data_IF_187475813319
#
_entry.id   IF_187475813319
#
_cell.length_a   1.000
_cell.length_b   1.000
_cell.length_c   1.000
_cell.angle_alpha   90.00
_cell.angle_beta   90.00
_cell.angle_gamma   90.00
#
_symmetry.space_group_name_H-M   'P 1'
#
loop_
_entity.id
_entity.type
_entity.pdbx_description
1 polymer ?
#
# COMPACT_ATOMS: atom_id res chain seq x y z
N UNK A 1 -1.52 3.50 15.54
CA UNK A 1 -0.11 2.82 14.55
C UNK A 1 -0.44 1.64 14.12
N UNK A 2 -0.65 0.22 14.75
CA UNK A 2 -0.47 -1.30 14.04
C UNK A 2 -1.85 -0.48 12.56
N UNK A 3 -2.76 -0.10 12.92
CA UNK A 3 -4.22 0.02 11.95
C UNK A 3 -3.73 0.90 10.78
N UNK A 4 -2.70 1.68 10.81
CA UNK A 4 -2.06 2.79 9.95
C UNK A 4 -1.05 1.96 8.24
N UNK A 5 -0.55 0.51 9.12
CA UNK A 5 0.33 0.01 7.96
C UNK A 5 -0.79 -1.11 7.89
N UNK A 6 -1.80 -1.50 7.70
CA UNK A 6 -2.98 -2.14 7.08
C UNK A 6 -3.47 -1.44 6.35
N UNK A 7 -3.81 -0.27 5.88
CA UNK A 7 -4.07 1.07 5.90
C UNK A 7 -3.01 1.38 4.48
N UNK A 8 -1.66 1.25 4.75
CA UNK A 8 -0.94 1.94 3.93
C UNK A 8 -0.43 0.64 3.11
N UNK A 9 -0.66 -0.93 2.98
CA UNK A 9 -0.77 -2.00 2.34
C UNK A 9 -2.33 -1.95 1.76
N UNK A 10 -3.11 -1.30 1.67
CA UNK A 10 -4.29 -1.03 1.12
C UNK A 10 -4.32 -0.46 0.36
N UNK A 11 -3.86 0.90 0.48
CA UNK A 11 -3.70 2.08 0.17
C UNK A 11 -2.53 2.21 -1.33
N UNK A 12 -1.51 0.89 -1.29
CA UNK A 12 -0.77 0.56 -2.25
C UNK A 12 -1.13 -0.45 -3.08
N UNK A 13 -1.85 -1.20 -2.76
CA UNK A 13 -2.53 -2.17 -3.85
C UNK A 13 -3.81 -1.52 -4.34
N UNK A 14 -4.37 -0.30 -3.72
CA UNK A 14 -5.18 0.38 -4.69
C UNK A 14 -4.49 0.85 -5.77
N UNK A 15 -3.45 1.93 -5.38
CA UNK A 15 -2.70 2.55 -6.24
C UNK A 15 -2.30 1.28 -7.64
N UNK A 16 -1.57 0.50 -6.90
CA UNK A 16 -1.02 -0.87 -7.93
C UNK A 16 -2.20 -0.98 -9.08
N UNK A 17 -3.51 -1.50 -8.42
CA UNK A 17 -4.85 -1.76 -9.54
C UNK A 17 -5.02 -0.81 -10.01
N UNK A 18 -5.19 0.57 -9.77
CA UNK A 18 -5.61 1.67 -10.78
C UNK A 18 -4.58 2.47 -11.20
N UNK A 19 -3.03 1.69 -11.45
CA UNK A 19 -2.06 2.20 -12.22
C UNK A 19 -2.42 1.06 -13.91
N UNK A 20 -2.54 -0.38 -13.38
CA UNK A 20 -2.79 -1.59 -13.89
C UNK A 20 -4.26 -1.12 -14.72
N UNK A 21 -5.09 -0.23 -14.25
CA UNK A 21 -6.52 -0.20 -14.81
C UNK A 21 -6.72 0.74 -15.10
N UNK A 22 -6.45 1.82 -15.65
CA UNK A 22 -6.25 3.30 -16.40
C UNK A 22 -6.85 3.43 -17.44
N UNK A 23 -6.56 2.05 -18.19
CA UNK A 23 -6.86 2.27 -19.61
C UNK A 23 -8.54 1.36 -19.87
N UNK A 24 -8.95 1.25 -18.52
CA UNK A 24 -10.77 0.75 -18.38
C UNK A 24 -11.73 2.49 -18.17
N UNK A 25 -10.64 3.39 -17.68
CA UNK A 25 -11.79 4.52 -17.61
C UNK A 25 -12.46 4.93 -18.22
N UNK A 26 -12.42 4.66 -19.57
CA UNK A 26 -13.03 5.25 -20.73
C UNK A 26 -14.11 4.64 -21.37
N UNK A 27 -14.35 3.16 -20.55
CA UNK A 27 -15.39 2.17 -21.00
C UNK A 27 -16.08 1.80 -19.55
N UNK A 28 -16.30 1.93 -18.24
CA UNK A 28 -17.10 1.64 -17.33
C UNK A 28 -17.24 2.08 -15.99
N UNK A 29 -18.35 2.96 -16.57
CA UNK A 29 -19.24 3.65 -15.33
C UNK A 29 -20.24 2.75 -14.58
N UNK A 30 -19.90 2.52 -13.63
CA UNK A 30 -20.65 1.35 -12.42
C UNK A 30 -19.29 0.53 -11.65
N UNK A 31 -19.39 0.51 -10.69
CA UNK A 31 -19.51 -0.14 -8.84
C UNK A 31 -17.94 -0.32 -9.00
N UNK A 32 -16.88 0.36 -8.34
CA UNK A 32 -15.93 0.21 -7.83
C UNK A 32 -15.44 -1.28 -7.41
N UNK A 33 -14.88 -1.98 -8.01
CA UNK A 33 -14.47 -3.49 -7.81
C UNK A 33 -13.60 -2.42 -6.60
N UNK A 34 -13.30 -3.18 -5.11
CA UNK A 34 -12.39 -3.48 -4.42
C UNK A 34 -11.09 -3.97 -4.94
N UNK A 35 -9.94 -3.03 -5.35
CA UNK A 35 -9.20 -4.07 -6.22
C UNK A 35 -8.52 -5.07 -5.87
N UNK A 36 -8.44 -5.94 -5.87
CA UNK A 36 -8.39 -7.67 -5.88
C UNK A 36 -6.46 -7.36 -5.33
N UNK A 37 -5.84 -6.83 -6.34
CA UNK A 37 -4.60 -6.79 -5.76
C UNK A 37 -4.00 -6.47 -4.05
N UNK A 38 -5.21 -5.02 -4.08
CA UNK A 38 -4.94 -4.73 -2.31
C UNK A 38 -5.42 -5.48 -1.46
N UNK A 39 -6.65 -6.04 -1.85
CA UNK A 39 -7.32 -7.45 -0.69
C UNK A 39 -6.04 -8.11 -0.75
N UNK A 40 -5.34 -8.89 -2.09
CA UNK A 40 -4.40 -10.17 -1.94
C UNK A 40 -3.12 -9.64 -0.44
N UNK A 41 -2.95 -8.27 -0.90
CA UNK A 41 -1.81 -7.96 -0.61
C UNK A 41 -1.91 -7.63 1.22
N UNK A 42 -3.10 -7.23 1.68
CA UNK A 42 -3.45 -7.39 2.74
C UNK A 42 -3.63 -8.75 3.51
N UNK A 43 -4.25 -9.32 2.78
CA UNK A 43 -4.34 -10.95 3.49
C UNK A 43 -3.09 -11.30 3.73
N UNK A 44 -2.64 -11.36 2.62
CA UNK A 44 -0.78 -11.93 2.90
C UNK A 44 0.09 -11.08 3.81
N UNK A 45 0.02 -9.58 4.33
CA UNK A 45 0.38 -9.21 5.23
C UNK A 45 -0.18 -9.50 6.51
N UNK A 46 -1.89 -9.42 6.79
CA UNK A 46 -1.94 -9.75 7.53
C UNK A 46 -1.44 -11.77 8.24
N UNK A 47 -1.42 -12.54 7.39
CA UNK A 47 -0.90 -13.97 7.41
C UNK A 47 0.51 -14.10 8.26
N UNK A 48 1.27 -13.27 7.10
CA UNK A 48 2.63 -12.71 7.93
C UNK A 48 2.82 -12.04 9.00
N UNK A 49 2.34 -11.14 9.26
CA UNK A 49 2.32 -10.14 10.77
C UNK A 49 1.74 -11.18 11.72
N UNK A 50 0.96 -12.44 11.54
CA UNK A 50 0.53 -13.37 12.71
C UNK A 50 1.69 -14.85 12.94
N UNK A 51 1.72 -14.51 11.57
CA UNK A 51 3.28 -15.80 12.03
C UNK A 51 4.11 -15.03 12.65
N UNK A 52 4.40 -13.95 12.56
CA UNK A 52 5.92 -12.77 12.78
C UNK A 52 5.21 -12.93 14.33
N UNK A 53 3.79 -13.17 15.36
CA UNK A 53 3.89 -12.99 16.44
C UNK A 53 3.07 -11.64 16.75
N UNK A 54 2.33 -11.28 16.13
CA UNK A 54 1.74 -10.07 15.72
C UNK A 54 0.92 -9.75 16.78
N UNK A 55 0.09 -10.94 17.34
CA UNK A 55 -0.87 -11.03 18.40
C UNK A 55 -0.14 -10.71 19.80
N UNK A 56 1.02 -10.99 19.79
CA UNK A 56 1.96 -11.07 21.50
C UNK A 56 2.65 -9.43 21.35
N UNK A 57 2.73 -9.26 20.53
CA UNK A 57 3.70 -8.32 20.57
C UNK A 57 2.15 -7.04 20.33
N UNK A 58 1.50 -6.95 19.86
CA UNK A 58 0.07 -6.02 20.20
C UNK A 58 -0.32 -6.27 21.90
N UNK A 59 -0.46 -7.45 22.64
CA UNK A 59 -0.67 -7.48 23.98
C UNK A 59 0.82 -7.05 24.89
N UNK A 60 1.74 -7.28 24.28
CA UNK A 60 3.24 -6.37 24.85
C UNK A 60 2.79 -4.34 24.96
N UNK A 61 2.56 -4.51 23.56
CA UNK A 61 2.29 -3.06 23.27
C UNK A 61 0.84 -1.99 24.14
N UNK A 62 -0.05 -3.55 24.37
CA UNK A 62 -1.20 -2.73 25.12
C UNK A 62 -0.75 -2.26 26.38
N UNK A 63 -0.38 -3.71 27.35
CA UNK A 63 0.74 -3.92 28.54
C UNK A 63 1.46 -2.23 28.73
N UNK A 64 2.23 -2.03 27.92
CA UNK A 64 3.25 -0.96 27.97
C UNK A 64 2.64 0.47 28.33
N UNK A 65 1.37 0.20 27.16
CA UNK A 65 0.44 1.78 27.21
C UNK A 65 -0.30 1.65 29.02
N UNK A 66 -0.40 1.06 29.43
CA UNK A 66 -0.90 1.28 30.75
C UNK A 66 0.05 1.99 31.57
N UNK A 67 1.61 1.60 31.31
CA UNK A 67 2.31 1.95 32.00
C UNK A 67 2.61 3.30 31.43
N UNK A 68 2.58 3.61 30.02
CA UNK A 68 3.42 5.17 29.77
C UNK A 68 2.19 6.39 29.90
N UNK A 69 0.53 5.97 30.10
CA UNK A 69 -0.32 6.41 30.08
C UNK A 69 -1.50 5.97 31.44
N UNK A 70 -0.68 6.70 32.88
CA UNK A 70 -1.51 6.41 33.68
C UNK A 70 -2.95 6.99 33.30
N UNK A 71 -4.07 6.38 34.21
CA UNK A 71 -5.35 6.46 33.85
C UNK A 71 -5.80 7.92 34.35
N UNK A 72 -5.02 8.79 34.97
CA UNK A 72 -5.46 10.11 35.93
C UNK A 72 -4.48 11.38 34.78
N UNK A 73 -3.56 10.79 33.82
CA UNK A 73 -3.40 12.09 33.10
C UNK A 73 -3.17 11.86 31.69
N UNK A 74 -4.14 13.11 31.01
CA UNK A 74 -4.28 13.40 29.95
C UNK A 74 -3.23 13.84 29.40
N UNK A 75 -2.38 13.01 28.39
CA UNK A 75 -1.19 13.05 27.66
C UNK A 75 -1.13 14.37 27.09
N UNK A 76 -0.16 15.15 26.92
CA UNK A 76 -0.16 16.57 26.40
C UNK A 76 -0.33 16.61 25.02
N UNK A 77 -1.50 17.24 24.49
CA UNK A 77 -1.69 17.27 23.10
C UNK A 77 -0.68 18.02 22.38
N UNK A 78 0.14 18.42 22.81
CA UNK A 78 1.93 19.30 22.26
C UNK A 78 2.58 17.85 21.36
N UNK A 79 2.88 16.76 22.47
CA UNK A 79 3.28 15.71 22.23
C UNK A 79 2.67 14.69 21.32
N UNK A 80 1.30 14.53 21.62
CA UNK A 80 0.82 13.33 20.49
C UNK A 80 0.54 13.67 19.72
N UNK A 81 0.07 15.52 19.05
CA UNK A 81 -0.21 15.43 17.83
C UNK A 81 1.23 15.16 16.69
N UNK A 82 2.36 16.40 17.42
CA UNK A 82 3.26 16.04 16.31
C UNK A 82 3.95 14.05 15.61
N UNK A 83 3.62 13.21 16.83
CA UNK A 83 4.16 12.50 17.11
C UNK A 83 2.62 11.55 15.89
N UNK A 84 1.63 11.90 16.05
CA UNK A 84 -0.25 11.12 15.15
C UNK A 84 0.01 11.91 13.76
N UNK A 85 0.67 12.71 13.50
CA UNK A 85 1.00 12.93 12.44
C UNK A 85 2.15 12.62 11.19
N UNK A 86 3.02 12.43 11.89
CA UNK A 86 4.46 11.61 11.87
C UNK A 86 3.84 10.16 11.17
N UNK A 87 3.39 9.45 12.64
CA UNK A 87 2.92 7.84 11.46
C UNK A 87 1.89 7.97 10.80
N UNK A 88 0.89 9.12 10.33
CA UNK A 88 0.12 8.77 9.21
C UNK A 88 1.09 9.31 8.21
N UNK A 89 2.41 10.54 8.13
CA UNK A 89 3.11 10.74 6.90
C UNK A 89 4.19 9.46 6.52
N UNK A 90 4.11 8.73 7.68
CA UNK A 90 5.21 7.30 7.31
C UNK A 90 4.44 6.34 6.70
N UNK A 91 3.03 6.41 6.83
CA UNK A 91 1.73 5.02 6.47
C UNK A 91 1.87 5.33 5.15
N UNK A 92 1.39 7.17 4.59
CA UNK A 92 1.40 7.36 3.00
C UNK A 92 3.13 7.41 2.32
N UNK A 93 4.10 7.20 3.40
CA UNK A 93 5.22 7.23 2.38
C UNK A 93 5.50 5.84 1.95
N UNK A 94 5.31 5.03 3.11
CA UNK A 94 5.47 3.70 2.58
C UNK A 94 4.05 3.30 2.02
N UNK A 95 3.04 3.33 1.78
CA UNK A 95 2.05 3.05 0.86
C UNK A 95 2.49 3.49 -0.93
N UNK A 96 3.36 4.36 -0.64
CA UNK A 96 3.93 5.43 -2.15
C UNK A 96 5.08 4.38 -2.37
N UNK A 97 5.66 4.01 -1.46
CA UNK A 97 6.89 3.35 -1.96
C UNK A 97 6.97 2.09 -2.39
N UNK A 98 5.83 1.24 -1.70
CA UNK A 98 5.25 -0.47 -2.07
C UNK A 98 4.31 -0.35 -2.83
N UNK A 99 4.06 0.23 -4.07
CA UNK A 99 3.07 1.19 -5.20
C UNK A 99 4.08 1.50 -6.16
N UNK A 100 5.19 2.06 -5.92
CA UNK A 100 5.70 3.02 -6.83
C UNK A 100 6.57 1.68 -8.64
N UNK A 101 7.08 0.87 -7.75
CA UNK A 101 6.75 -0.11 -9.18
C UNK A 101 6.08 -0.36 -10.36
N UNK A 102 4.53 -0.81 -9.66
CA UNK A 102 3.59 -0.54 -10.84
C UNK A 102 3.27 1.04 -11.04
N UNK A 103 3.61 1.91 -10.64
CA UNK A 103 3.00 3.43 -10.88
C UNK A 103 4.13 4.07 -12.02
N UNK A 104 5.29 3.01 -11.54
CA UNK A 104 6.20 3.55 -13.09
C UNK A 104 6.22 2.73 -14.53
N UNK A 105 5.75 1.38 -14.30
CA UNK A 105 5.00 0.54 -15.41
C UNK A 105 3.79 1.36 -15.80
N UNK A 106 3.29 1.74 -15.26
CA UNK A 106 2.05 2.48 -15.94
C UNK A 106 2.91 3.48 -16.60
N UNK A 107 3.58 4.49 -16.17
CA UNK A 107 3.46 5.73 -16.93
C UNK A 107 4.34 5.32 -18.10
N UNK A 108 5.38 4.67 -17.94
CA UNK A 108 5.92 4.30 -19.55
C UNK A 108 4.97 3.44 -20.51
N UNK A 109 4.19 2.64 -19.92
CA UNK A 109 3.29 1.75 -20.69
C UNK A 109 2.48 3.30 -21.39
N UNK A 110 1.47 4.03 -20.50
CA UNK A 110 1.13 4.97 -21.24
C UNK A 110 1.01 6.07 -21.99
N UNK A 111 3.19 6.35 -22.00
CA UNK A 111 3.91 6.90 -22.79
C UNK A 111 3.86 6.48 -24.10
N UNK A 112 4.30 4.59 -24.16
CA UNK A 112 4.08 3.93 -25.41
C UNK A 112 2.90 4.27 -25.94
N UNK A 113 1.90 4.37 -25.33
CA UNK A 113 0.36 3.69 -25.89
C UNK A 113 0.11 5.13 -26.83
N UNK A 114 0.81 6.65 -25.98
CA UNK A 114 0.44 7.99 -26.39
C UNK A 114 1.41 8.34 -27.90
N UNK A 115 2.51 7.50 -27.64
CA UNK A 115 3.22 7.85 -29.28
C UNK A 115 3.35 6.55 -30.22
N UNK A 116 2.26 5.45 -30.43
CA UNK A 116 1.98 4.37 -30.77
C UNK A 116 0.16 5.09 -31.47
N UNK A 117 -0.16 5.67 -30.49
CA UNK A 117 -1.95 6.16 -31.26
C UNK A 117 -1.42 7.38 -32.11
N UNK A 118 -0.13 8.55 -31.66
CA UNK A 118 0.63 9.16 -33.08
C UNK A 118 0.78 8.71 -33.77
N UNK A 119 1.55 7.73 -34.01
CA UNK A 119 2.14 7.07 -35.35
C UNK A 119 1.12 6.67 -35.96
N UNK A 120 0.26 5.72 -35.60
CA UNK A 120 -0.81 5.08 -36.28
C UNK A 120 -2.36 5.08 -35.36
N UNK A 121 -3.12 6.63 -35.82
CA UNK A 121 -4.65 6.62 -34.99
C UNK A 121 -5.35 5.91 -35.86
N UNK A 122 -5.49 4.87 -36.93
CA UNK A 122 -6.24 4.15 -37.29
C UNK A 122 -6.46 2.58 -36.54
N UNK A 123 -5.49 2.44 -35.50
CA UNK A 123 -4.67 1.05 -34.83
C UNK A 123 -5.96 1.38 -33.77
N UNK A 124 -6.93 0.65 -33.39
CA UNK A 124 -7.59 0.34 -31.82
C UNK A 124 -6.74 -0.13 -30.73
N UNK A 125 -5.24 0.88 -31.04
CA UNK A 125 -4.53 0.39 -29.94
C UNK A 125 -4.93 0.08 -28.36
N UNK A 126 -6.10 0.61 -28.39
CA UNK A 126 -6.39 0.55 -26.35
C UNK A 126 -6.99 -0.60 -26.45
N UNK A 127 -7.23 -1.49 -27.20
CA UNK A 127 -8.26 -2.62 -27.34
C UNK A 127 -7.19 -3.89 -27.06
N UNK A 128 -5.63 -3.63 -27.47
CA UNK A 128 -5.06 -4.67 -27.35
C UNK A 128 -3.99 -4.27 -26.31
N UNK A 129 -4.39 -2.99 -25.96
CA UNK A 129 -3.26 -2.65 -24.80
C UNK A 129 -3.42 -3.02 -23.63
N UNK A 130 -5.03 -2.98 -22.85
CA UNK A 130 -5.78 -2.94 -22.12
C UNK A 130 -5.48 -4.85 -21.33
N UNK A 131 -5.79 -6.06 -21.96
CA UNK A 131 -4.70 -7.00 -21.44
C UNK A 131 -3.56 -6.89 -21.19
N UNK A 132 -2.80 -6.52 -22.01
CA UNK A 132 -1.34 -6.14 -21.77
C UNK A 132 -0.97 -5.50 -20.37
N UNK A 133 -1.59 -4.22 -19.89
CA UNK A 133 -1.57 -4.04 -18.99
C UNK A 133 -2.11 -4.57 -17.71
N UNK A 134 -2.70 -5.10 -17.94
CA UNK A 134 -3.39 -6.05 -17.17
C UNK A 134 -2.49 -7.22 -16.62
N UNK A 135 -2.14 -8.08 -17.84
CA UNK A 135 -1.83 -8.82 -17.88
C UNK A 135 0.05 -8.57 -17.11
N UNK A 136 0.40 -7.32 -17.51
CA UNK A 136 1.68 -6.99 -16.82
C UNK A 136 1.44 -6.71 -15.26
N UNK A 137 0.61 -6.20 -14.98
CA UNK A 137 0.50 -6.04 -13.59
C UNK A 137 0.56 -7.06 -12.75
N UNK A 138 -0.49 -8.07 -12.88
CA UNK A 138 -0.45 -9.32 -12.30
C UNK A 138 0.58 -9.77 -12.26
N UNK A 139 1.36 -10.39 -13.75
CA UNK A 139 2.91 -10.60 -13.71
C UNK A 139 3.92 -9.73 -12.24
N UNK A 140 3.74 -8.68 -12.59
CA UNK A 140 4.77 -7.54 -11.55
C UNK A 140 4.32 -8.11 -10.42
N UNK A 141 2.67 -8.20 -10.17
CA UNK A 141 2.24 -8.08 -8.62
C UNK A 141 2.83 -10.21 -8.29
N UNK A 142 2.84 -10.91 -8.73
CA UNK A 142 3.62 -12.23 -8.54
C UNK A 142 4.92 -12.05 -8.39
N UNK A 143 5.65 -11.22 -9.28
CA UNK A 143 7.49 -11.08 -8.88
C UNK A 143 6.99 -10.37 -7.63
N UNK A 144 6.64 -9.16 -7.43
CA UNK A 144 6.78 -8.23 -6.57
C UNK A 144 6.51 -8.43 -5.18
N UNK A 145 5.16 -9.45 -5.17
CA UNK A 145 4.24 -9.59 -4.06
C UNK A 145 4.86 -10.14 -2.49
N UNK A 146 5.91 -10.80 -2.74
CA UNK A 146 6.78 -11.51 -1.57
C UNK A 146 8.24 -10.18 -1.22
N UNK A 147 8.37 -9.08 -1.93
CA UNK A 147 9.26 -7.96 -1.71
C UNK A 147 8.49 -7.18 -0.77
N UNK A 148 7.33 -6.50 -1.53
CA UNK A 148 6.27 -5.71 -1.13
C UNK A 148 5.94 -5.76 0.28
N UNK A 149 5.81 -7.38 0.88
CA UNK A 149 5.35 -8.09 2.05
C UNK A 149 6.46 -8.09 3.06
N UNK A 150 7.74 -8.21 2.18
CA UNK A 150 8.99 -7.93 3.25
C UNK A 150 9.14 -6.97 3.70
N UNK A 151 9.01 -5.87 3.00
CA UNK A 151 9.28 -4.34 3.22
C UNK A 151 8.49 -3.91 4.07
N UNK A 152 7.30 -4.81 3.54
CA UNK A 152 6.14 -3.79 4.82
C UNK A 152 6.39 -4.49 5.91
N UNK A 153 6.53 -5.88 6.60
CA UNK A 153 6.67 -6.54 7.60
C UNK A 153 7.79 -6.29 8.33
N UNK A 154 8.81 -5.32 7.88
CA UNK A 154 9.92 -4.96 8.39
C UNK A 154 9.91 -3.71 8.79
N UNK A 155 8.97 -3.22 8.03
CA UNK A 155 8.51 -1.78 8.42
C UNK A 155 7.71 -1.97 9.98
N UNK A 156 6.82 -2.79 10.01
CA UNK A 156 5.88 -3.25 11.13
C UNK A 156 6.36 -3.17 12.22
N UNK A 157 7.30 -4.29 12.29
CA UNK A 157 8.17 -4.52 13.23
C UNK A 157 9.30 -3.93 14.05
N UNK A 158 9.88 -3.20 13.09
CA UNK A 158 10.59 -1.59 13.51
C UNK A 158 9.82 -0.78 14.25
N UNK A 159 8.62 -0.70 14.06
CA UNK A 159 7.16 -0.01 14.84
C UNK A 159 7.11 -0.47 16.04
N UNK A 160 7.02 -1.69 16.27
CA UNK A 160 6.77 -2.47 17.24
C UNK A 160 7.86 -2.75 18.17
N UNK A 161 8.92 -2.68 17.67
CA UNK A 161 10.04 -2.48 18.62
C UNK A 161 10.08 -1.08 19.18
N UNK A 162 9.98 -0.10 18.42
CA UNK A 162 10.20 1.62 19.07
C UNK A 162 8.78 2.29 18.84
N UNK A 163 7.68 1.90 19.48
CA UNK A 163 6.62 2.93 19.17
C UNK A 163 6.26 4.47 19.19
N UNK A 164 7.02 4.42 19.93
CA UNK A 164 7.28 5.83 20.51
C UNK A 164 8.84 6.19 20.32
N UNK A 165 9.13 6.26 19.84
CA UNK A 165 11.01 6.62 19.52
C UNK A 165 10.71 7.54 18.12
N UNK A 166 10.99 8.70 18.13
CA UNK A 166 11.26 9.26 16.75
C UNK A 166 11.90 8.31 15.87
N UNK A 167 12.59 8.72 14.52
CA UNK A 167 13.99 7.93 13.86
C UNK A 167 14.95 8.87 14.02
#
# INVERSE_FOLDING_TARGET
GIRLFLLSLQTAGTIAAQSTSLSQILGSAGIEPIPAMGYLLVVGGLALAMMAGLHVRAAEMMILSYDLFPVAELAASDTITPWGVRQVAGAFGLAFTLSAPFAIVSVIYNLTLGVINRAMPQMMVVFVGAPVITGAGIALLLVLAPIILQVWIEALTLFMTNPFGGP
#
